data_IF_431569952534
#
_entry.id   IF_431569952534
#
_cell.length_a   1.000
_cell.length_b   1.000
_cell.length_c   1.000
_cell.angle_alpha   90.00
_cell.angle_beta   90.00
_cell.angle_gamma   90.00
#
_symmetry.space_group_name_H-M   'P 1'
#
loop_
_entity.id
_entity.type
_entity.pdbx_description
1 polymer ?
#
# COMPACT_ATOMS: atom_id res chain seq x y z
N UNK A 1 -1.39 -34.29 13.76
CA UNK A 1 -0.09 -34.77 12.42
C UNK A 1 -0.41 -33.70 11.58
N UNK A 2 -1.27 -33.32 10.69
CA UNK A 2 -0.71 -32.48 9.24
C UNK A 2 0.39 -31.28 9.63
N UNK A 3 -0.03 -30.65 10.64
CA UNK A 3 0.72 -29.53 10.98
C UNK A 3 2.42 -29.41 11.27
N UNK A 4 2.52 -30.77 11.93
CA UNK A 4 3.68 -31.38 12.35
C UNK A 4 4.59 -31.76 10.77
N UNK A 5 4.06 -32.64 10.17
CA UNK A 5 4.46 -33.39 9.15
C UNK A 5 4.64 -31.41 8.19
N UNK A 6 3.68 -30.46 8.17
CA UNK A 6 3.96 -28.88 7.29
C UNK A 6 5.52 -28.39 7.92
N UNK A 7 5.68 -28.77 9.26
CA UNK A 7 6.59 -28.07 9.83
C UNK A 7 7.91 -28.62 9.27
N UNK A 8 8.05 -29.72 9.64
CA UNK A 8 9.12 -31.06 8.76
C UNK A 8 9.58 -30.41 7.97
N UNK A 9 8.57 -30.16 6.82
CA UNK A 9 8.61 -29.99 5.34
C UNK A 9 9.40 -28.36 5.40
N UNK A 10 9.14 -27.48 5.77
CA UNK A 10 9.90 -26.38 6.30
C UNK A 10 11.01 -26.20 7.13
N UNK A 11 11.47 -27.27 7.51
CA UNK A 11 12.73 -27.52 8.12
C UNK A 11 13.80 -28.12 7.47
N UNK A 12 12.87 -29.11 6.80
CA UNK A 12 13.49 -29.90 5.45
C UNK A 12 14.04 -28.51 4.50
N UNK A 13 13.48 -27.47 3.88
CA UNK A 13 13.14 -27.12 2.97
C UNK A 13 12.56 -27.33 1.79
N UNK A 14 12.05 -28.46 1.97
CA UNK A 14 11.10 -29.51 1.06
C UNK A 14 8.96 -29.05 1.01
N UNK A 15 9.26 -27.94 1.61
CA UNK A 15 7.95 -27.56 1.58
C UNK A 15 7.65 -26.81 -0.14
N UNK A 16 6.92 -27.21 -0.82
CA UNK A 16 6.35 -26.94 -1.87
C UNK A 16 5.55 -25.68 -1.94
N UNK A 17 5.85 -24.84 -2.72
CA UNK A 17 5.14 -23.07 -2.76
C UNK A 17 3.75 -23.09 -3.90
N UNK A 18 2.97 -22.96 -3.46
CA UNK A 18 1.65 -22.72 -4.36
C UNK A 18 1.53 -21.68 -5.67
N UNK A 19 2.54 -20.89 -5.16
CA UNK A 19 2.40 -19.63 -6.67
C UNK A 19 3.84 -19.52 -6.42
N UNK A 20 4.47 -20.20 -7.76
CA UNK A 20 5.89 -19.83 -8.02
C UNK A 20 5.82 -17.80 -7.94
N UNK A 21 6.96 -17.15 -7.60
CA UNK A 21 7.39 -16.03 -8.04
C UNK A 21 7.41 -15.82 -9.75
N UNK A 22 7.65 -14.54 -9.62
CA UNK A 22 8.31 -14.13 -11.22
C UNK A 22 9.33 -14.15 -11.10
N UNK A 23 9.88 -14.93 -13.19
CA UNK A 23 11.19 -15.19 -12.93
C UNK A 23 11.24 -17.07 -12.86
N UNK A 24 10.19 -17.48 -11.88
CA UNK A 24 10.16 -18.92 -11.66
C UNK A 24 8.77 -19.57 -12.18
N UNK A 25 9.31 -21.05 -13.10
CA UNK A 25 7.55 -21.72 -13.22
C UNK A 25 8.19 -23.09 -12.04
N UNK A 26 7.38 -23.36 -11.96
CA UNK A 26 6.16 -24.82 -11.14
C UNK A 26 6.58 -26.09 -12.21
N UNK A 27 7.52 -26.83 -12.02
CA UNK A 27 7.99 -28.14 -12.61
C UNK A 27 8.04 -29.42 -11.31
N UNK A 28 7.21 -30.31 -12.04
CA UNK A 28 6.90 -31.36 -11.16
C UNK A 28 7.42 -30.93 -9.10
N UNK A 29 6.74 -29.96 -8.67
CA UNK A 29 6.75 -29.75 -7.54
C UNK A 29 8.01 -28.60 -7.05
N UNK A 30 8.66 -28.19 -8.19
CA UNK A 30 10.26 -27.60 -7.83
C UNK A 30 10.28 -26.12 -8.61
N UNK A 31 10.84 -25.40 -7.92
CA UNK A 31 10.99 -24.13 -8.86
C UNK A 31 12.38 -24.31 -9.68
N UNK A 32 11.70 -23.77 -11.14
CA UNK A 32 12.48 -23.60 -12.11
C UNK A 32 12.60 -22.51 -13.15
N UNK A 33 14.06 -22.18 -13.47
CA UNK A 33 14.18 -20.84 -13.69
C UNK A 33 13.52 -20.47 -15.15
N UNK A 34 12.59 -19.62 -15.51
CA UNK A 34 11.95 -18.99 -16.68
C UNK A 34 13.03 -18.10 -17.30
N UNK A 35 13.57 -18.32 -18.04
CA UNK A 35 14.54 -17.63 -18.91
C UNK A 35 14.05 -15.96 -19.24
N UNK A 36 13.10 -15.85 -19.57
CA UNK A 36 12.53 -14.72 -20.21
C UNK A 36 12.33 -13.88 -19.17
N UNK A 37 12.03 -13.99 -18.39
CA UNK A 37 11.52 -13.66 -16.69
C UNK A 37 12.39 -13.63 -16.11
N UNK A 38 13.39 -14.43 -15.74
CA UNK A 38 14.97 -14.28 -14.92
C UNK A 38 15.66 -13.14 -15.75
N UNK A 39 15.36 -12.82 -16.58
CA UNK A 39 16.42 -11.77 -17.72
C UNK A 39 15.63 -10.01 -17.27
N UNK A 40 14.61 -10.20 -17.00
CA UNK A 40 13.63 -9.16 -16.27
C UNK A 40 14.21 -8.87 -14.84
N UNK A 41 14.30 -10.00 -13.84
CA UNK A 41 14.55 -10.04 -12.37
C UNK A 41 15.83 -9.56 -12.42
N UNK A 42 16.72 -9.87 -13.61
CA UNK A 42 18.18 -9.52 -13.00
C UNK A 42 18.58 -8.06 -13.50
N UNK A 43 17.75 -7.42 -14.93
CA UNK A 43 17.57 -6.25 -15.03
C UNK A 43 17.41 -5.19 -13.80
N UNK A 44 16.17 -5.52 -13.36
CA UNK A 44 15.52 -5.34 -12.34
C UNK A 44 16.90 -4.27 -11.04
N UNK A 45 17.48 -5.76 -10.56
CA UNK A 45 18.25 -5.70 -9.72
C UNK A 45 19.56 -5.14 -10.10
N UNK A 46 20.00 -4.91 -11.18
CA UNK A 46 21.08 -3.83 -12.26
C UNK A 46 20.51 -3.03 -11.68
N UNK A 47 19.42 -2.23 -12.81
CA UNK A 47 18.95 -0.93 -12.39
C UNK A 47 19.49 -0.03 -11.51
N UNK A 48 18.71 -0.84 -10.15
CA UNK A 48 18.55 -1.04 -8.74
C UNK A 48 19.68 0.09 -8.23
N UNK A 49 20.82 -1.13 -8.57
CA UNK A 49 22.58 -1.09 -7.98
C UNK A 49 23.29 0.20 -8.42
N UNK A 50 22.54 0.11 -10.11
CA UNK A 50 22.84 1.33 -11.13
C UNK A 50 22.09 3.11 -10.64
N UNK A 51 21.68 2.58 -9.64
CA UNK A 51 20.80 3.91 -8.79
C UNK A 51 19.33 4.42 -9.01
N UNK A 52 19.19 3.25 -10.39
CA UNK A 52 17.77 3.76 -10.25
C UNK A 52 16.56 3.82 -9.71
N UNK A 53 15.69 4.78 -8.78
CA UNK A 53 14.53 4.72 -8.06
C UNK A 53 13.65 3.47 -8.66
N UNK A 54 12.74 3.52 -7.64
CA UNK A 54 11.95 2.03 -8.26
C UNK A 54 10.57 2.70 -8.48
N UNK A 55 9.82 3.87 -9.28
CA UNK A 55 8.90 4.39 -9.90
C UNK A 55 9.85 4.79 -11.40
N UNK A 56 11.02 4.91 -11.72
CA UNK A 56 11.67 4.99 -12.99
C UNK A 56 11.87 3.62 -13.65
N UNK A 57 12.58 2.43 -12.50
CA UNK A 57 12.55 1.16 -13.14
C UNK A 57 10.70 0.75 -13.23
N UNK A 58 9.96 0.99 -13.17
CA UNK A 58 8.69 0.74 -13.05
C UNK A 58 8.33 1.55 -14.82
N UNK A 59 7.81 2.66 -14.68
CA UNK A 59 8.35 3.38 -15.85
C UNK A 59 8.85 2.59 -16.87
N UNK A 60 10.26 2.53 -17.22
CA UNK A 60 11.18 1.72 -18.08
C UNK A 60 10.52 0.33 -18.30
N UNK A 61 9.85 -0.79 -17.09
CA UNK A 61 9.24 -1.34 -17.80
C UNK A 61 8.04 -1.55 -18.58
N UNK A 62 7.23 -0.45 -18.08
CA UNK A 62 6.09 -0.09 -18.61
C UNK A 62 6.13 0.19 -19.95
N UNK A 63 6.89 1.22 -20.53
CA UNK A 63 8.09 1.86 -21.62
C UNK A 63 7.93 0.45 -22.83
N UNK A 64 8.79 -0.32 -22.13
CA UNK A 64 9.35 -1.35 -22.90
C UNK A 64 8.08 -2.71 -22.93
N UNK A 65 6.80 -2.19 -22.44
CA UNK A 65 5.77 -3.29 -22.80
C UNK A 65 6.69 -4.95 -21.90
N UNK A 66 7.25 -4.78 -21.36
CA UNK A 66 7.48 -6.31 -20.47
C UNK A 66 6.68 -6.70 -19.76
N UNK A 67 6.25 -8.13 -20.63
CA UNK A 67 5.80 -8.60 -19.45
C UNK A 67 5.77 -8.86 -17.92
N UNK A 68 4.26 -8.75 -17.72
CA UNK A 68 4.29 -8.62 -15.91
C UNK A 68 3.50 -10.04 -15.35
N UNK A 69 3.05 -10.13 -14.26
CA UNK A 69 2.50 -11.20 -13.76
C UNK A 69 0.70 -11.56 -14.31
N UNK A 70 0.56 -12.63 -14.50
CA UNK A 70 -0.57 -13.20 -15.36
C UNK A 70 -2.05 -12.49 -14.74
N UNK A 71 -1.93 -11.32 -13.62
CA UNK A 71 -3.33 -10.73 -13.53
C UNK A 71 -3.06 -9.55 -13.62
N UNK A 72 -2.01 -8.53 -14.04
CA UNK A 72 -2.14 -6.88 -14.45
C UNK A 72 -1.00 -7.24 -15.96
N UNK A 73 -1.49 -6.20 -16.80
CA UNK A 73 -0.95 -5.69 -17.75
C UNK A 73 0.18 -4.90 -17.35
N UNK A 74 0.46 -4.02 -16.49
CA UNK A 74 1.10 -2.65 -16.64
C UNK A 74 1.77 -3.47 -14.72
N UNK A 75 3.05 -3.00 -14.99
CA UNK A 75 3.94 -3.22 -13.77
C UNK A 75 3.86 -1.77 -12.77
N UNK A 76 3.82 -2.28 -11.15
CA UNK A 76 3.34 -1.19 -10.45
C UNK A 76 4.53 -1.62 -8.71
N UNK A 77 4.44 0.28 -8.47
CA UNK A 77 5.72 -0.09 -7.65
C UNK A 77 6.04 -1.25 -6.91
N UNK A 78 5.02 -1.90 -6.51
CA UNK A 78 4.52 -3.24 -5.37
C UNK A 78 5.03 -4.01 -6.18
N UNK A 79 5.32 -4.66 -7.10
CA UNK A 79 5.66 -5.56 -7.97
C UNK A 79 7.38 -5.37 -7.84
N UNK A 80 8.04 -4.45 -7.91
CA UNK A 80 9.24 -4.47 -8.29
C UNK A 80 9.86 -4.02 -7.04
N UNK A 81 9.66 -4.02 -6.09
CA UNK A 81 9.36 -3.80 -4.53
C UNK A 81 9.37 -5.43 -4.16
N UNK A 82 8.56 -5.79 -4.17
CA UNK A 82 8.58 -7.14 -3.96
C UNK A 82 9.69 -8.19 -4.82
N UNK A 83 9.98 -8.12 -5.97
CA UNK A 83 10.99 -8.97 -6.53
C UNK A 83 12.66 -8.71 -5.81
N UNK A 84 12.98 -6.87 -5.39
CA UNK A 84 13.88 -6.31 -5.06
C UNK A 84 14.14 -7.02 -3.35
N UNK A 85 13.19 -7.26 -2.73
CA UNK A 85 13.10 -7.72 -1.29
C UNK A 85 12.36 -9.14 -1.02
N UNK A 86 12.60 -10.04 -2.12
CA UNK A 86 12.25 -11.25 -2.11
C UNK A 86 13.72 -12.17 -2.15
N UNK A 87 13.97 -13.13 -0.98
CA UNK A 87 15.22 -13.67 -0.90
C UNK A 87 14.91 -14.88 -1.69
N UNK A 88 14.15 -15.47 -2.27
CA UNK A 88 13.85 -16.75 -3.46
C UNK A 88 14.80 -15.88 -4.41
N UNK A 89 15.34 -14.96 -4.64
CA UNK A 89 16.21 -14.74 -6.13
C UNK A 89 17.25 -15.28 -5.80
N UNK A 90 18.07 -15.70 -4.25
CA UNK A 90 19.02 -16.11 -4.35
C UNK A 90 19.26 -17.85 -3.80
N UNK A 91 18.27 -17.87 -4.61
CA UNK A 91 18.11 -19.18 -4.39
C UNK A 91 17.94 -20.00 -2.91
N UNK A 92 17.32 -19.09 -1.98
CA UNK A 92 17.13 -19.26 -0.38
C UNK A 92 15.53 -19.14 -0.40
N UNK A 93 15.42 -20.09 0.62
CA UNK A 93 13.62 -19.67 1.00
C UNK A 93 13.32 -19.59 2.34
N UNK A 94 12.86 -18.81 2.92
CA UNK A 94 12.34 -18.26 4.23
C UNK A 94 10.92 -18.84 4.56
N UNK A 95 10.31 -19.45 5.33
CA UNK A 95 9.11 -20.19 5.14
C UNK A 95 8.75 -19.36 6.67
N UNK A 96 7.36 -19.39 6.83
CA UNK A 96 6.44 -18.61 7.76
C UNK A 96 6.26 -17.42 7.58
N UNK A 97 6.73 -16.65 6.92
CA UNK A 97 6.89 -15.30 6.73
C UNK A 97 4.81 -14.67 7.68
N UNK A 98 4.26 -15.07 7.51
CA UNK A 98 3.12 -15.18 7.68
C UNK A 98 1.82 -16.17 8.46
N UNK A 99 1.21 -15.64 9.22
CA UNK A 99 0.22 -17.11 9.88
C UNK A 99 -1.20 -16.95 9.74
N UNK A 100 -1.81 -17.68 9.89
CA UNK A 100 -3.29 -17.90 10.12
C UNK A 100 -3.43 -17.45 11.89
N UNK A 101 -4.52 -16.84 12.24
CA UNK A 101 -4.65 -16.83 13.58
C UNK A 101 -5.64 -18.02 14.01
N UNK A 102 -6.22 -18.24 14.88
CA UNK A 102 -7.25 -19.40 15.72
C UNK A 102 -8.50 -18.85 15.91
N UNK A 103 -9.23 -17.58 15.80
CA UNK A 103 -10.34 -17.32 15.64
C UNK A 103 -10.95 -16.91 14.44
N UNK A 104 -12.30 -16.76 14.56
CA UNK A 104 -13.26 -16.96 13.77
C UNK A 104 -12.97 -15.25 13.88
N UNK A 105 -13.38 -14.38 12.50
CA UNK A 105 -12.96 -14.66 11.05
C UNK A 105 -11.46 -15.27 10.96
N UNK A 106 -11.07 -16.23 10.16
CA UNK A 106 -9.73 -16.45 10.59
C UNK A 106 -8.79 -15.31 9.12
N UNK A 107 -7.95 -14.48 9.84
CA UNK A 107 -7.12 -13.48 9.66
C UNK A 107 -5.85 -14.17 8.85
N UNK A 108 -4.99 -13.58 8.37
CA UNK A 108 -4.11 -13.91 7.79
C UNK A 108 -2.68 -12.53 8.96
N UNK A 109 -1.80 -12.59 9.39
CA UNK A 109 -1.17 -12.10 9.96
C UNK A 109 0.63 -12.07 9.93
N UNK A 110 1.33 -10.85 9.62
CA UNK A 110 2.85 -11.21 9.64
C UNK A 110 3.50 -11.74 11.11
N UNK A 111 3.95 -12.42 10.36
CA UNK A 111 4.97 -13.27 11.78
C UNK A 111 5.91 -11.75 11.44
N UNK A 112 6.14 -11.53 13.21
CA UNK A 112 7.10 -10.53 13.83
C UNK A 112 7.76 -11.26 14.77
N UNK A 113 8.17 -12.70 14.97
CA UNK A 113 8.75 -13.22 15.75
C UNK A 113 7.69 -14.21 16.40
N UNK A 114 6.69 -14.28 16.37
CA UNK A 114 5.27 -15.03 17.50
C UNK A 114 5.28 -16.12 16.87
N UNK A 115 6.10 -16.63 15.92
CA UNK A 115 6.42 -17.94 15.30
C UNK A 115 7.46 -18.23 14.78
N UNK A 116 8.15 -19.69 14.79
CA UNK A 116 9.70 -19.88 14.38
C UNK A 116 9.47 -19.46 12.46
N UNK A 117 10.37 -19.15 12.49
CA UNK A 117 10.57 -18.96 10.75
C UNK A 117 11.84 -20.10 10.10
N UNK A 118 11.34 -20.76 9.28
CA UNK A 118 12.02 -21.65 8.29
C UNK A 118 13.24 -20.66 7.41
N UNK A 119 14.48 -21.10 7.94
CA UNK A 119 15.36 -20.77 6.43
C UNK A 119 16.03 -21.67 5.77
N UNK A 120 15.60 -22.32 4.44
CA UNK A 120 16.57 -23.01 3.56
C UNK A 120 16.97 -22.94 2.80
N UNK A 121 18.49 -22.67 2.36
CA UNK A 121 19.70 -22.63 1.73
C UNK A 121 19.38 -23.37 0.99
N UNK A 122 20.07 -22.70 -0.80
CA UNK A 122 19.91 -23.60 -1.67
C UNK A 122 18.65 -24.65 -2.36
N UNK A 123 17.66 -24.06 -1.96
CA UNK A 123 16.17 -24.53 -2.51
C UNK A 123 15.86 -24.69 -3.64
N UNK A 124 16.43 -23.79 -4.29
CA UNK A 124 15.96 -23.96 -6.06
C UNK A 124 17.43 -22.94 -6.48
N UNK A 125 17.86 -22.99 -7.69
CA UNK A 125 18.57 -22.07 -8.71
C UNK A 125 18.14 -20.29 -8.75
N UNK A 126 19.32 -19.98 -8.08
CA UNK A 126 19.73 -18.42 -8.03
C UNK A 126 19.08 -17.35 -9.20
N UNK A 127 18.57 -16.90 -9.60
CA UNK A 127 18.31 -15.70 -10.28
C UNK A 127 19.71 -14.61 -10.27
N UNK A 128 19.92 -14.07 -8.72
CA UNK A 128 20.39 -13.35 -8.46
C UNK A 128 21.49 -13.56 -7.35
N UNK A 129 22.76 -13.05 -7.75
CA UNK A 129 24.00 -13.77 -6.23
C UNK A 129 23.59 -13.05 -5.05
N UNK A 130 23.97 -13.59 -3.99
CA UNK A 130 23.79 -13.48 -2.63
C UNK A 130 24.11 -11.88 -2.42
N UNK A 131 25.32 -11.59 -3.22
CA UNK A 131 26.03 -10.15 -2.75
C UNK A 131 25.23 -9.20 -3.07
N UNK A 132 24.63 -9.14 -4.75
CA UNK A 132 23.88 -7.89 -5.42
C UNK A 132 22.05 -8.07 -4.32
N UNK A 133 22.23 -9.19 -3.94
CA UNK A 133 20.48 -9.07 -3.12
C UNK A 133 21.06 -8.27 -1.93
N UNK A 134 22.17 -8.34 -1.31
CA UNK A 134 22.38 -7.91 -0.24
C UNK A 134 22.74 -6.11 0.22
N UNK A 135 23.60 -6.35 -1.15
CA UNK A 135 23.92 -4.77 -1.30
C UNK A 135 22.30 -3.93 -1.45
N UNK A 136 21.55 -4.59 -2.37
CA UNK A 136 20.24 -3.72 -2.73
C UNK A 136 19.16 -3.52 -1.23
N UNK A 137 19.62 -4.99 -0.22
CA UNK A 137 19.02 -4.50 0.87
C UNK A 137 19.24 -3.70 1.73
N UNK A 138 21.04 -3.50 1.65
CA UNK A 138 21.64 -2.32 1.95
C UNK A 138 21.52 -0.43 1.72
N UNK A 139 21.31 -0.63 0.49
CA UNK A 139 20.13 0.72 -0.28
C UNK A 139 18.98 0.59 -0.30
N UNK A 140 17.80 -0.17 0.17
CA UNK A 140 16.74 0.19 0.66
C UNK A 140 16.31 0.44 2.07
N UNK A 141 17.24 0.23 2.80
CA UNK A 141 17.64 0.40 4.10
C UNK A 141 17.59 1.83 4.33
N UNK A 142 18.95 2.20 4.17
CA UNK A 142 19.33 3.54 4.12
C UNK A 142 18.32 4.42 3.25
N UNK A 143 17.43 4.29 2.03
CA UNK A 143 16.85 5.13 1.47
C UNK A 143 15.13 4.84 2.59
N UNK A 144 14.83 4.07 3.23
CA UNK A 144 14.21 3.76 4.25
C UNK A 144 14.23 4.46 5.52
N UNK A 145 15.25 4.46 5.95
CA UNK A 145 15.75 5.49 7.31
C UNK A 145 15.58 7.51 6.67
N UNK A 146 15.31 7.31 5.16
CA UNK A 146 16.06 8.66 5.44
C UNK A 146 13.89 9.01 4.87
N UNK A 147 12.94 7.85 4.45
CA UNK A 147 11.97 8.22 4.34
C UNK A 147 10.72 8.20 5.59
N UNK A 148 11.65 7.61 6.87
CA UNK A 148 10.88 7.03 8.20
C UNK A 148 11.25 8.20 8.99
N UNK A 149 12.49 8.81 8.94
CA UNK A 149 13.23 9.93 9.97
C UNK A 149 12.22 11.60 9.72
N UNK A 150 11.28 11.52 8.72
CA UNK A 150 10.25 12.53 8.34
C UNK A 150 8.82 12.32 9.58
N UNK A 151 8.69 13.17 10.92
CA UNK A 151 7.14 12.41 11.31
C UNK A 151 6.06 13.00 10.42
N UNK A 152 5.41 11.59 10.13
CA UNK A 152 4.37 12.33 9.24
C UNK A 152 3.44 12.82 9.72
N UNK A 153 3.27 14.70 10.16
CA UNK A 153 2.03 15.62 10.91
C UNK A 153 1.30 14.94 10.38
N UNK A 154 0.42 14.41 11.47
CA UNK A 154 -1.03 14.13 11.47
C UNK A 154 -1.77 15.09 10.71
N UNK A 155 -2.06 15.54 9.75
CA UNK A 155 -2.60 16.56 9.12
C UNK A 155 -4.35 15.88 9.11
N UNK A 156 -5.40 16.70 9.44
CA UNK A 156 -7.04 16.51 9.95
C UNK A 156 -7.34 16.22 8.65
N UNK A 157 -6.77 17.46 7.57
CA UNK A 157 -7.52 17.80 6.35
C UNK A 157 -7.49 16.58 5.05
N UNK A 158 -6.62 15.73 5.30
CA UNK A 158 -5.93 14.72 4.50
C UNK A 158 -7.19 13.87 4.27
N UNK A 159 -7.49 13.94 2.95
CA UNK A 159 -8.99 12.63 2.36
C UNK A 159 -9.69 13.61 2.68
N UNK A 160 -10.23 14.90 3.44
CA UNK A 160 -11.49 15.83 3.37
C UNK A 160 -11.58 15.90 2.70
N UNK A 161 -10.82 16.92 2.52
CA UNK A 161 -10.72 18.16 1.05
C UNK A 161 -11.00 17.32 0.01
N UNK A 162 -12.02 18.24 -0.73
CA UNK A 162 -12.44 17.45 -2.40
C UNK A 162 -12.49 19.09 -3.18
N UNK A 163 -11.93 18.47 -4.26
CA UNK A 163 -11.97 19.78 -5.72
C UNK A 163 -13.36 20.08 -5.59
N UNK A 164 -13.83 21.19 -5.78
CA UNK A 164 -14.76 21.84 -5.89
C UNK A 164 -14.99 21.56 -8.00
N UNK A 165 -13.92 21.48 -8.41
CA UNK A 165 -14.15 21.46 -10.18
C UNK A 165 -14.31 19.48 -10.45
N UNK A 166 -13.73 19.43 -9.96
CA UNK A 166 -13.31 17.73 -10.67
C UNK A 166 -13.43 16.69 -9.46
N UNK A 167 -13.98 16.84 -8.42
CA UNK A 167 -14.24 16.08 -7.38
C UNK A 167 -13.27 15.11 -6.51
N UNK A 168 -12.31 15.35 -6.84
CA UNK A 168 -10.88 14.57 -7.10
C UNK A 168 -10.39 15.12 -5.24
N UNK A 169 -9.36 14.30 -4.43
CA UNK A 169 -9.18 15.06 -3.73
C UNK A 169 -7.75 15.54 -3.22
N UNK A 170 -7.81 16.87 -2.59
CA UNK A 170 -6.56 17.44 -2.50
C UNK A 170 -5.34 17.04 -1.96
N UNK A 171 -4.13 17.02 -2.16
CA UNK A 171 -2.50 16.62 -1.65
C UNK A 171 -2.71 17.75 -0.90
N UNK A 172 -1.44 17.17 0.39
CA UNK A 172 -0.87 18.35 1.07
C UNK A 172 0.44 18.21 0.40
N UNK A 173 0.90 19.34 -0.06
CA UNK A 173 2.78 19.32 -0.37
C UNK A 173 3.02 20.69 0.73
N UNK A 174 4.62 20.68 0.39
CA UNK A 174 5.61 21.07 0.94
C UNK A 174 5.89 22.04 0.48
N UNK A 175 6.44 23.21 0.15
CA UNK A 175 7.76 24.13 -0.71
C UNK A 175 8.05 24.90 -0.07
N UNK A 176 9.39 24.88 0.15
CA UNK A 176 10.15 25.51 1.22
C UNK A 176 9.62 25.38 2.60
N UNK A 177 9.31 26.23 3.54
CA UNK A 177 8.97 26.47 4.49
C UNK A 177 7.14 26.28 4.77
N UNK A 178 6.60 26.95 3.51
CA UNK A 178 5.35 26.84 3.79
C UNK A 178 4.63 25.26 2.98
N UNK A 179 3.31 25.19 3.58
CA UNK A 179 2.28 24.33 3.13
C UNK A 179 1.12 24.66 1.70
N UNK A 180 0.95 23.61 1.02
CA UNK A 180 0.44 24.32 -0.04
C UNK A 180 -1.04 22.68 0.01
N UNK A 181 -2.10 22.90 -0.59
CA UNK A 181 -2.78 21.98 -1.49
C UNK A 181 -2.80 21.81 -2.58
N UNK A 182 -2.89 21.24 -3.33
CA UNK A 182 -2.95 20.96 -4.64
C UNK A 182 -3.82 19.73 -4.90
N UNK A 183 -4.87 19.83 -5.93
CA UNK A 183 -5.87 19.07 -6.40
C UNK A 183 -5.21 17.66 -7.11
N UNK A 184 -5.26 16.41 -6.74
CA UNK A 184 -4.77 15.40 -7.33
C UNK A 184 -4.79 15.38 -9.02
N UNK A 185 -5.68 15.58 -9.31
CA UNK A 185 -5.94 15.41 -10.83
C UNK A 185 -5.15 16.42 -11.63
N UNK A 186 -5.11 17.63 -11.26
CA UNK A 186 -4.29 18.64 -11.38
C UNK A 186 -2.97 18.62 -11.66
N UNK A 187 -2.48 17.94 -10.32
CA UNK A 187 -1.22 17.26 -10.07
C UNK A 187 -0.34 16.28 -11.17
N UNK A 188 -1.19 15.35 -11.39
CA UNK A 188 -0.99 14.25 -12.36
C UNK A 188 -1.37 14.86 -14.00
N UNK A 189 -2.16 15.74 -14.17
CA UNK A 189 -2.29 16.01 -15.73
C UNK A 189 -3.12 17.88 -15.41
N UNK A 190 -2.23 18.52 -15.94
CA UNK A 190 -2.75 19.86 -15.51
C UNK A 190 -3.95 20.24 -16.39
N UNK A 191 -4.02 19.43 -17.41
CA UNK A 191 -5.04 19.57 -18.62
C UNK A 191 -6.57 19.25 -18.23
N UNK A 192 -6.47 18.39 -17.01
CA UNK A 192 -8.07 17.75 -16.86
C UNK A 192 -8.52 18.64 -15.47
N UNK A 193 -7.64 19.53 -15.05
CA UNK A 193 -8.33 19.98 -14.05
C UNK A 193 -7.71 21.33 -13.73
N UNK A 194 -8.32 22.75 -13.65
CA UNK A 194 -7.82 24.16 -13.46
C UNK A 194 -7.62 24.49 -12.77
N UNK A 195 -7.65 23.81 -11.54
CA UNK A 195 -7.98 24.42 -9.98
C UNK A 195 -6.14 24.59 -9.22
N UNK A 196 -6.63 25.75 -9.22
CA UNK A 196 -5.16 26.29 -8.28
C UNK A 196 -4.15 25.85 -7.13
N UNK A 197 -3.63 26.03 -6.87
CA UNK A 197 -2.85 25.69 -5.38
C UNK A 197 -3.70 26.38 -4.23
N UNK A 198 -3.57 26.16 -3.38
CA UNK A 198 -4.18 26.73 -2.12
C UNK A 198 -3.33 26.55 -0.76
N UNK A 199 -3.06 27.96 -0.69
CA UNK A 199 -1.82 28.35 0.64
C UNK A 199 -2.80 27.49 1.47
N UNK A 200 -1.84 26.70 2.59
CA UNK A 200 -2.68 25.84 4.11
C UNK A 200 -3.58 26.80 4.94
N UNK A 201 -2.50 28.33 4.62
CA UNK A 201 -2.95 29.20 5.89
C UNK A 201 -4.29 29.65 5.27
N UNK A 202 -4.43 30.37 4.53
CA UNK A 202 -5.34 30.72 3.69
C UNK A 202 -7.33 29.69 3.98
N UNK A 203 -6.59 28.23 4.18
CA UNK A 203 -7.75 27.46 4.33
C UNK A 203 -8.13 27.32 6.08
N UNK A 204 -6.78 27.54 6.91
CA UNK A 204 -7.11 27.80 8.12
C UNK A 204 -8.15 29.09 8.45
N UNK A 205 -7.49 30.08 7.68
CA UNK A 205 -8.49 31.64 7.92
C UNK A 205 -9.67 31.04 7.49
N UNK A 206 -9.57 30.84 6.33
CA UNK A 206 -11.15 30.13 5.74
C UNK A 206 -11.92 30.02 7.01
N UNK A 207 -12.08 28.92 7.57
CA UNK A 207 -12.32 27.97 8.17
C UNK A 207 -12.31 28.76 9.64
N UNK A 208 -12.22 29.19 10.31
CA UNK A 208 -11.86 30.61 11.42
C UNK A 208 -12.86 31.50 11.18
N UNK A 209 -13.12 31.77 9.53
CA UNK A 209 -14.14 32.91 9.19
C UNK A 209 -15.81 32.48 9.37
N UNK A 210 -15.62 30.66 9.13
CA UNK A 210 -16.84 30.34 8.94
C UNK A 210 -17.05 29.75 10.14
N UNK A 211 -16.62 29.24 11.57
CA UNK A 211 -16.70 29.25 12.53
C UNK A 211 -17.03 30.31 13.21
N UNK A 212 -16.27 31.78 12.81
CA UNK A 212 -17.11 32.72 13.57
C UNK A 212 -18.45 33.09 13.14
N UNK A 213 -18.64 33.13 11.88
CA UNK A 213 -19.91 33.43 11.44
C UNK A 213 -20.85 32.75 11.92
N UNK A 214 -20.65 31.44 12.23
CA UNK A 214 -21.71 30.44 12.84
C UNK A 214 -22.12 30.55 14.28
N UNK A 215 -21.18 30.93 14.97
CA UNK A 215 -21.01 31.91 16.73
C UNK A 215 -21.98 33.04 16.54
N UNK A 216 -21.62 33.64 15.75
CA UNK A 216 -21.77 35.19 15.77
C UNK A 216 -24.18 34.75 15.34
N UNK A 217 -24.06 33.53 14.44
CA UNK A 217 -25.73 33.36 13.90
C UNK A 217 -25.88 33.07 14.89
N UNK A 218 -25.70 32.18 15.76
CA UNK A 218 -26.09 30.59 16.66
C UNK A 218 -27.40 30.61 16.39
N UNK A 219 -27.87 31.39 17.03
CA UNK A 219 -29.53 31.36 16.91
C UNK A 219 -30.50 30.82 15.56
N UNK A 220 -30.13 31.87 14.57
CA UNK A 220 -30.86 31.51 13.57
C UNK A 220 -30.06 30.16 12.70
N UNK A 221 -28.82 29.80 12.83
CA UNK A 221 -28.47 28.44 12.07
C UNK A 221 -28.16 27.78 13.30
N UNK A 222 -27.59 27.25 14.32
CA UNK A 222 -27.04 26.53 14.85
C UNK A 222 -28.45 25.75 15.49
N UNK A 223 -29.05 26.92 16.24
CA UNK A 223 -30.28 25.79 17.26
C UNK A 223 -31.48 25.26 16.23
N UNK A 224 -32.10 25.89 14.74
CA UNK A 224 -32.76 25.25 13.68
C UNK A 224 -32.27 23.93 13.48
N UNK A 225 -31.21 24.02 13.17
CA UNK A 225 -30.25 22.36 12.85
C UNK A 225 -30.13 21.21 13.76
N UNK A 226 -30.15 22.12 15.26
CA UNK A 226 -29.72 21.16 16.55
C UNK A 226 -31.62 20.17 16.38
N UNK A 227 -32.50 20.96 15.73
CA UNK A 227 -33.76 20.99 16.43
C UNK A 227 -34.21 19.59 15.03
N UNK A 228 -33.79 20.29 13.79
CA UNK A 228 -33.75 19.11 12.59
C UNK A 228 -33.08 17.90 13.07
N UNK A 229 -32.21 17.86 13.45
CA UNK A 229 -31.47 16.56 13.78
C UNK A 229 -32.03 16.10 14.82
N UNK A 230 -32.85 16.28 16.23
CA UNK A 230 -33.32 15.93 17.05
C UNK A 230 -35.03 14.93 16.44
N UNK A 231 -35.53 15.73 15.69
CA UNK A 231 -36.52 15.48 14.92
C UNK A 231 -36.06 14.14 14.22
N UNK A 232 -34.82 14.24 13.32
CA UNK A 232 -34.57 12.81 12.17
C UNK A 232 -34.38 11.61 13.00
N UNK A 233 -33.45 12.01 14.36
CA UNK A 233 -33.38 10.98 14.99
C UNK A 233 -34.42 10.33 15.53
N UNK A 234 -35.16 11.22 15.99
CA UNK A 234 -36.49 10.41 16.58
C UNK A 234 -37.47 9.67 15.85
N UNK A 235 -37.45 10.24 14.10
CA UNK A 235 -38.08 9.42 12.91
C UNK A 235 -37.28 8.40 12.84
N UNK A 236 -35.72 8.67 12.96
CA UNK A 236 -35.23 7.02 12.72
C UNK A 236 -35.99 5.93 13.62
N UNK A 237 -35.77 6.13 15.11
CA UNK A 237 -35.92 5.07 16.12
C UNK A 237 -37.30 5.07 16.20
N UNK A 238 -38.60 5.57 15.99
CA UNK A 238 -39.92 5.53 15.24
C UNK A 238 -40.07 4.39 14.55
N UNK A 239 -39.22 4.49 13.11
CA UNK A 239 -39.29 3.39 11.91
C UNK A 239 -38.71 2.40 11.78
N UNK A 240 -37.83 2.21 13.07
CA UNK A 240 -37.37 0.64 13.61
C UNK A 240 -38.26 -0.05 14.65
N UNK A 241 -38.71 0.47 14.89
CA UNK A 241 -40.15 -0.11 15.97
C UNK A 241 -41.18 -0.29 15.47
N UNK A 242 -41.50 0.36 14.33
CA UNK A 242 -42.76 -0.98 13.16
C UNK A 242 -42.15 -1.66 12.43
N UNK A 243 -40.27 -1.81 11.96
CA UNK A 243 -40.23 -3.05 11.40
C UNK A 243 -40.21 -4.24 12.50
N UNK A 244 -40.02 -4.10 13.59
CA UNK A 244 -40.21 -5.11 14.52
C UNK A 244 -41.84 -5.50 14.93
N UNK A 245 -42.68 -5.24 14.92
CA UNK A 245 -43.80 -4.92 14.98
C UNK A 245 -44.05 -6.04 13.77
N UNK A 246 -43.67 -5.92 12.58
CA UNK A 246 -44.23 -6.82 11.53
C UNK A 246 -43.70 -8.32 11.25
N UNK A 247 -42.14 -8.49 12.32
CA UNK A 247 -42.18 -9.77 12.50
C UNK A 247 -42.48 -10.58 13.56
N UNK A 248 -43.77 -9.98 14.52
CA UNK A 248 -44.29 -11.01 15.42
C UNK A 248 -45.64 -11.38 15.02
#
# INVERSE_FOLDING_TARGET
NMRWSIKKRMENGTFELSCPPYGYIKENGKLVVDPAQAQTVQNIFSWYLSGYGIISIVNRLNHFNTPCCKRSNKWHMFGVTYILTNEKYTGNTMFQKTYSGTTLPIQRYKNNGERNKYYAVNTHPAIVSQDDFDKVQALMSEKGEIFYKTEKQKCVLRKIMKCGQCGSTYIRKKSRDKYYWSCRKHDLKASECFSKRIPESDIYYAFIRICNKLISNYTQILIPLQTALQYLKLKKFSGQTQVMDIHK
#
